data_IF_402237374076
#
_entry.id   IF_402237374076
#
_cell.length_a   1.000
_cell.length_b   1.000
_cell.length_c   1.000
_cell.angle_alpha   90.00
_cell.angle_beta   90.00
_cell.angle_gamma   90.00
#
_symmetry.space_group_name_H-M   'P 1'
#
loop_
_entity.id
_entity.type
_entity.pdbx_description
1 polymer ?
#
# COMPACT_ATOMS: atom_id res chain seq x y z
N UNK A 1 6.63 -3.83 -8.79
CA UNK A 1 5.44 -3.83 -9.71
C UNK A 1 4.35 -3.24 -9.05
N UNK A 2 3.26 -4.25 -8.46
CA UNK A 2 2.48 -4.27 -7.61
C UNK A 2 2.41 -3.23 -6.98
N UNK A 3 2.90 -2.77 -6.14
CA UNK A 3 2.74 -1.55 -5.39
C UNK A 3 2.66 -0.02 -6.30
N UNK A 4 3.55 0.14 -7.49
CA UNK A 4 3.15 1.32 -7.77
C UNK A 4 2.07 1.41 -8.93
N UNK A 5 1.57 0.03 -9.44
CA UNK A 5 0.24 -0.25 -10.19
C UNK A 5 -1.29 0.00 -9.12
N UNK A 6 -1.27 -0.24 -7.82
CA UNK A 6 -2.34 -0.33 -7.55
C UNK A 6 -2.49 1.31 -6.80
N UNK A 7 -1.70 2.24 -6.87
CA UNK A 7 -1.37 4.02 -6.68
C UNK A 7 -2.74 4.23 -7.44
N UNK A 8 -4.23 4.24 -6.40
CA UNK A 8 -5.36 4.62 -6.96
C UNK A 8 -6.05 4.02 -7.81
N UNK A 9 -6.29 2.74 -8.00
CA UNK A 9 -6.74 1.80 -8.92
C UNK A 9 -7.29 0.45 -7.93
N UNK A 10 -7.74 -0.39 -8.39
CA UNK A 10 -8.20 -1.97 -7.90
C UNK A 10 -7.12 -2.96 -8.25
N UNK A 11 -7.58 -3.75 -7.58
CA UNK A 11 -6.26 -5.30 -7.71
C UNK A 11 -6.69 -5.51 -9.15
N UNK A 12 -7.84 -5.60 -9.65
CA UNK A 12 -8.40 -6.76 -10.84
C UNK A 12 -8.01 -5.79 -11.92
N UNK A 13 -7.45 -4.49 -11.99
CA UNK A 13 -7.34 -3.24 -12.84
C UNK A 13 -5.83 -3.61 -13.30
N UNK A 14 -5.14 -3.71 -11.99
CA UNK A 14 -3.50 -4.23 -12.16
C UNK A 14 -3.47 -5.83 -12.55
N UNK A 15 -4.01 -6.68 -12.23
CA UNK A 15 -4.00 -7.70 -13.17
C UNK A 15 -4.24 -7.81 -14.01
N UNK A 16 -5.00 -7.10 -15.27
CA UNK A 16 -5.31 -6.44 -16.45
C UNK A 16 -3.89 -6.08 -16.98
N UNK A 17 -3.81 -4.92 -16.24
CA UNK A 17 -2.33 -4.42 -16.34
C UNK A 17 -1.12 -5.00 -17.16
N UNK A 18 -1.31 -5.97 -15.97
CA UNK A 18 -0.04 -7.08 -15.55
C UNK A 18 0.33 -7.71 -16.92
N UNK A 19 -1.00 -8.24 -17.53
CA UNK A 19 -1.26 -9.22 -18.59
C UNK A 19 -1.03 -8.90 -19.63
N UNK A 20 -1.38 -7.66 -19.75
CA UNK A 20 -1.02 -6.49 -21.20
C UNK A 20 0.50 -6.37 -20.91
N UNK A 21 1.63 -6.45 -19.85
CA UNK A 21 2.91 -6.03 -19.82
C UNK A 21 3.26 -7.37 -20.18
N UNK A 22 3.14 -8.42 -19.67
CA UNK A 22 3.92 -9.78 -20.44
C UNK A 22 3.50 -9.81 -21.59
N UNK A 23 2.53 -9.81 -22.44
CA UNK A 23 2.31 -9.26 -23.91
C UNK A 23 3.42 -8.67 -24.59
N UNK A 24 4.22 -7.60 -24.10
CA UNK A 24 4.95 -6.57 -24.35
C UNK A 24 6.36 -6.69 -24.05
N UNK A 25 6.66 -7.29 -22.84
CA UNK A 25 7.88 -7.23 -22.41
C UNK A 25 8.05 -8.04 -21.36
N UNK A 26 9.15 -8.76 -20.98
CA UNK A 26 9.63 -9.81 -19.60
C UNK A 26 9.35 -8.56 -18.35
N UNK A 27 8.49 -9.51 -17.24
CA UNK A 27 8.42 -8.32 -16.45
C UNK A 27 9.43 -8.59 -14.99
N UNK A 28 10.74 -7.96 -15.90
CA UNK A 28 11.88 -8.20 -14.89
C UNK A 28 12.51 -6.60 -15.25
N UNK A 29 13.33 -5.90 -14.10
CA UNK A 29 13.80 -4.59 -14.35
C UNK A 29 14.02 -4.02 -15.25
N UNK A 30 15.32 -4.32 -15.72
CA UNK A 30 16.36 -4.26 -17.04
C UNK A 30 15.06 -3.91 -18.67
N UNK A 31 14.52 -5.42 -18.56
CA UNK A 31 14.06 -5.20 -20.00
C UNK A 31 13.07 -3.92 -19.76
N UNK A 32 12.12 -3.56 -18.86
CA UNK A 32 10.99 -2.53 -18.51
C UNK A 32 12.16 -1.78 -18.82
N UNK A 33 13.37 -1.57 -17.95
CA UNK A 33 13.97 0.09 -17.91
C UNK A 33 14.52 0.55 -19.49
N UNK A 34 14.54 -0.83 -20.25
CA UNK A 34 14.89 -0.24 -21.46
C UNK A 34 13.90 -0.07 -22.31
N UNK A 35 12.28 -0.40 -22.19
CA UNK A 35 11.71 -0.05 -22.82
C UNK A 35 11.01 0.73 -22.92
N UNK A 36 10.44 1.78 -24.39
CA UNK A 36 9.82 2.95 -24.37
C UNK A 36 9.00 3.19 -23.57
N UNK A 37 8.74 4.13 -22.89
CA UNK A 37 7.62 4.71 -21.53
C UNK A 37 6.19 4.74 -22.30
N UNK A 38 6.35 5.24 -23.81
CA UNK A 38 4.92 4.70 -24.39
C UNK A 38 4.46 3.65 -24.51
N UNK A 39 5.04 2.59 -24.73
CA UNK A 39 4.99 0.98 -24.95
C UNK A 39 4.75 0.94 -23.49
N UNK A 40 4.82 1.35 -22.61
CA UNK A 40 4.68 1.14 -21.67
C UNK A 40 3.36 1.17 -21.01
N UNK A 41 3.02 2.45 -21.05
CA UNK A 41 2.35 3.19 -20.57
C UNK A 41 0.93 2.73 -21.28
N UNK A 42 0.74 2.55 -22.70
CA UNK A 42 -0.11 1.61 -23.08
C UNK A 42 -0.41 0.64 -23.06
N UNK A 43 0.32 -0.36 -22.41
CA UNK A 43 0.16 -1.93 -21.48
C UNK A 43 -0.76 -1.21 -20.41
N UNK A 44 -0.26 -0.34 -19.62
CA UNK A 44 -0.35 -0.25 -18.16
C UNK A 44 -2.10 0.85 -17.91
N UNK A 45 -2.41 0.98 -19.58
CA UNK A 45 -4.10 1.60 -18.98
C UNK A 45 -4.75 1.13 -18.77
N UNK A 46 -5.47 0.03 -18.11
CA UNK A 46 -5.97 -0.60 -17.37
C UNK A 46 -5.63 -0.03 -15.76
N UNK A 47 -4.75 0.10 -15.49
CA UNK A 47 -4.75 0.58 -14.25
C UNK A 47 -5.04 2.03 -14.04
N UNK A 48 -4.78 3.04 -14.87
CA UNK A 48 -5.25 4.22 -14.74
C UNK A 48 -3.89 5.09 -14.26
N UNK A 49 -4.16 6.32 -14.63
CA UNK A 49 -3.08 7.21 -14.78
C UNK A 49 -1.77 6.86 -14.81
N UNK A 50 -2.09 6.10 -16.13
CA UNK A 50 -1.10 4.70 -16.84
C UNK A 50 0.30 5.84 -17.13
N UNK A 51 0.27 6.66 -17.74
CA UNK A 51 1.64 7.85 -18.33
C UNK A 51 2.37 8.19 -16.78
N UNK A 52 1.72 8.51 -16.01
CA UNK A 52 2.27 8.61 -14.70
C UNK A 52 2.84 7.41 -14.09
N UNK A 53 2.51 6.59 -14.28
CA UNK A 53 2.86 5.31 -13.42
C UNK A 53 3.82 4.44 -14.37
N UNK A 54 3.76 4.64 -15.45
CA UNK A 54 4.67 4.05 -16.44
C UNK A 54 6.28 5.07 -16.07
N UNK A 55 5.70 5.87 -15.90
CA UNK A 55 7.32 6.71 -15.68
C UNK A 55 7.68 6.32 -14.12
N UNK A 56 6.57 6.08 -13.26
CA UNK A 56 7.44 5.67 -12.36
C UNK A 56 8.20 4.29 -11.82
N UNK A 57 7.53 3.60 -12.73
CA UNK A 57 7.71 2.26 -12.94
C UNK A 57 8.80 1.50 -13.65
N UNK A 58 9.37 2.85 -14.45
CA UNK A 58 10.78 3.05 -15.19
C UNK A 58 11.08 3.12 -14.34
N UNK A 59 11.16 4.82 -13.55
CA UNK A 59 12.34 4.77 -12.46
C UNK A 59 12.92 4.08 -11.50
N UNK A 60 11.42 3.25 -11.01
CA UNK A 60 11.73 2.08 -10.32
C UNK A 60 12.57 0.91 -10.50
N UNK A 61 12.34 0.41 -11.98
CA UNK A 61 13.06 -0.35 -13.21
C UNK A 61 14.50 -0.34 -13.00
N UNK A 62 14.89 1.39 -13.51
CA UNK A 62 15.91 1.75 -13.38
C UNK A 62 17.21 1.50 -11.93
N UNK A 63 16.23 2.17 -11.29
CA UNK A 63 17.14 2.24 -10.06
C UNK A 63 17.60 0.62 -9.85
N UNK A 64 16.41 -0.66 -9.73
CA UNK A 64 17.03 -1.69 -9.50
C UNK A 64 18.31 -1.94 -10.62
N UNK A 65 18.11 -1.74 -11.53
CA UNK A 65 19.66 -1.87 -12.47
C UNK A 65 20.88 -1.58 -11.82
N UNK A 66 20.49 0.08 -11.34
CA UNK A 66 21.73 0.31 -11.17
C UNK A 66 22.17 0.23 -9.50
N UNK A 67 21.40 0.01 -9.08
CA UNK A 67 21.71 -1.31 -7.63
C UNK A 67 22.26 -2.22 -7.68
N UNK A 68 22.63 -3.11 -9.25
CA UNK A 68 23.09 -4.04 -9.25
C UNK A 68 22.24 -5.26 -9.18
N UNK A 69 20.67 -5.21 -9.16
CA UNK A 69 19.76 -6.05 -9.62
C UNK A 69 18.72 -6.30 -8.24
N UNK A 70 17.83 -7.20 -7.98
CA UNK A 70 17.19 -7.73 -6.99
C UNK A 70 18.17 -8.16 -6.26
N UNK A 71 19.60 -9.45 -6.70
CA UNK A 71 19.89 -10.56 -5.28
C UNK A 71 20.80 -8.96 -4.80
N UNK A 72 21.47 -8.00 -5.13
CA UNK A 72 22.34 -6.62 -4.25
C UNK A 72 21.04 -6.29 -3.17
N UNK A 73 20.07 -5.75 -3.68
CA UNK A 73 18.54 -5.38 -2.46
C UNK A 73 18.32 -6.34 -2.02
N UNK A 74 18.36 -7.74 -1.97
CA UNK A 74 17.72 -8.64 -1.20
C UNK A 74 19.27 -8.73 -0.16
N UNK A 75 20.63 -8.29 -0.38
CA UNK A 75 21.76 -8.27 0.74
C UNK A 75 22.12 -7.12 1.61
N UNK A 76 20.67 -5.96 1.10
CA UNK A 76 21.41 -4.63 1.63
C UNK A 76 20.47 -4.72 2.85
N UNK A 77 20.73 -3.98 3.96
CA UNK A 77 19.92 -3.79 5.38
C UNK A 77 18.61 -3.28 5.11
N UNK A 78 17.63 -3.43 6.10
CA UNK A 78 16.19 -3.01 5.50
C UNK A 78 16.10 -1.18 5.53
N UNK A 79 16.61 -0.62 6.26
CA UNK A 79 16.22 0.59 6.50
C UNK A 79 17.57 1.55 5.09
N UNK A 80 18.29 0.74 4.74
CA UNK A 80 19.34 1.40 3.42
C UNK A 80 18.17 0.86 2.31
N UNK A 81 17.83 -0.23 2.20
CA UNK A 81 17.07 -0.31 1.13
C UNK A 81 15.69 0.63 0.97
N UNK A 82 15.04 0.43 2.37
CA UNK A 82 14.11 1.85 2.14
C UNK A 82 14.38 3.08 2.18
N UNK A 83 15.53 3.52 2.51
CA UNK A 83 15.82 4.95 1.97
C UNK A 83 16.33 5.08 0.36
N UNK A 84 16.53 3.85 -0.07
CA UNK A 84 16.78 3.88 -1.44
C UNK A 84 16.04 3.72 -1.94
N UNK A 85 14.46 3.21 -1.73
CA UNK A 85 13.36 2.94 -2.64
C UNK A 85 12.61 4.59 -2.45
N UNK A 86 12.43 5.19 -1.23
CA UNK A 86 12.32 6.78 -1.13
C UNK A 86 12.89 7.75 -2.11
N UNK A 87 14.19 7.52 -2.29
CA UNK A 87 14.97 8.14 -3.19
C UNK A 87 14.35 8.31 -4.68
N UNK A 88 13.65 7.01 -5.25
CA UNK A 88 12.74 7.21 -6.29
C UNK A 88 11.69 7.80 -6.81
N UNK A 89 12.14 8.58 -8.08
CA UNK A 89 10.55 9.13 -8.47
C UNK A 89 9.35 8.36 -8.62
N UNK A 90 8.47 9.15 -7.43
CA UNK A 90 6.95 8.91 -7.81
C UNK A 90 6.82 7.44 -6.48
N UNK A 91 8.08 6.83 -5.39
CA UNK A 91 7.71 5.98 -4.19
C UNK A 91 7.91 6.94 -3.34
N UNK A 92 6.42 6.98 -3.09
CA UNK A 92 6.72 7.51 -1.35
C UNK A 92 6.76 6.30 -0.39
N UNK A 93 5.87 6.82 1.01
CA UNK A 93 6.69 6.09 2.13
C UNK A 93 5.91 4.40 1.94
N UNK A 94 4.33 4.91 1.75
CA UNK A 94 3.37 3.47 1.35
C UNK A 94 4.11 3.07 0.31
N UNK A 95 4.38 3.20 -0.24
CA UNK A 95 4.79 2.19 -1.69
C UNK A 95 6.71 1.60 -1.65
N UNK A 96 7.39 2.80 -0.83
CA UNK A 96 8.38 1.96 -0.39
C UNK A 96 8.62 0.83 0.74
N UNK A 97 7.23 0.80 1.52
CA UNK A 97 7.43 0.32 3.20
C UNK A 97 6.73 -1.06 2.03
N UNK A 98 5.33 -1.16 1.24
CA UNK A 98 4.63 -2.35 0.48
C UNK A 98 5.97 -2.95 -0.19
N UNK A 99 6.99 -2.20 -0.98
CA UNK A 99 7.87 -3.01 -1.83
C UNK A 99 8.53 -3.50 -0.52
N UNK A 100 9.07 -3.31 0.33
CA UNK A 100 9.92 -4.02 1.32
C UNK A 100 9.31 -5.00 2.36
N UNK A 101 8.12 -4.97 2.51
CA UNK A 101 7.15 -5.96 2.79
C UNK A 101 7.20 -6.91 1.94
N UNK A 102 6.30 -6.51 0.89
CA UNK A 102 6.24 -8.24 0.13
C UNK A 102 6.86 -8.58 -0.68
N UNK A 103 7.66 -7.55 -1.23
CA UNK A 103 8.88 -8.27 -2.34
C UNK A 103 10.01 -8.64 -1.89
N UNK A 104 10.80 -8.15 -0.16
CA UNK A 104 11.64 -8.71 0.20
C UNK A 104 11.22 -9.01 2.05
N UNK A 105 9.99 -9.53 1.71
CA UNK A 105 9.81 -10.58 3.15
C UNK A 105 10.30 -9.54 4.67
N UNK A 106 10.28 -8.11 4.58
CA UNK A 106 11.17 -7.64 5.83
C UNK A 106 9.64 -6.72 6.82
N UNK A 107 9.95 -7.01 8.27
CA UNK A 107 9.01 -6.02 8.57
C UNK A 107 9.13 -5.16 8.89
N UNK A 108 8.32 -4.36 8.12
CA UNK A 108 8.09 -2.92 7.93
C UNK A 108 6.64 -2.70 7.42
N UNK A 109 5.95 -2.00 8.61
CA UNK A 109 4.54 -2.09 8.85
C UNK A 109 3.47 -1.17 8.14
N UNK A 110 2.95 -1.38 6.55
CA UNK A 110 2.29 -0.22 5.35
C UNK A 110 1.30 0.02 6.17
N UNK A 111 1.13 1.86 6.22
CA UNK A 111 -0.02 2.71 6.73
C UNK A 111 -0.28 3.25 5.15
N UNK A 112 -1.58 2.54 4.95
CA UNK A 112 -2.28 2.57 3.42
C UNK A 112 -3.73 3.67 4.29
N UNK A 113 -4.56 4.25 3.44
CA UNK A 113 -5.48 4.59 3.82
C UNK A 113 -6.81 4.13 4.98
N UNK A 114 -6.89 2.52 4.36
CA UNK A 114 -7.61 1.87 4.68
C UNK A 114 -7.32 1.59 6.63
N UNK A 115 -6.07 1.44 6.52
CA UNK A 115 -5.22 1.42 8.05
C UNK A 115 -5.44 2.74 8.60
N UNK A 116 -5.40 3.40 8.42
CA UNK A 116 -6.14 5.45 8.63
C UNK A 116 -7.27 4.93 9.40
N UNK A 117 -8.00 5.00 8.68
CA UNK A 117 -9.68 4.95 8.61
C UNK A 117 -9.94 3.94 10.21
N UNK A 118 -9.22 2.77 9.42
CA UNK A 118 -10.11 1.78 10.30
C UNK A 118 -9.68 1.81 11.82
N UNK A 119 -8.19 2.02 12.13
CA UNK A 119 -7.32 2.79 13.22
C UNK A 119 -8.35 4.07 14.14
N UNK A 120 -8.69 5.22 13.39
CA UNK A 120 -9.22 5.96 13.95
C UNK A 120 -10.62 5.57 14.06
N UNK A 121 -11.27 5.11 13.62
CA UNK A 121 -12.89 4.42 13.68
C UNK A 121 -12.85 3.47 15.03
N UNK A 122 -11.81 2.55 15.28
CA UNK A 122 -11.97 1.86 16.44
C UNK A 122 -11.30 3.08 17.58
N UNK A 123 -10.60 3.91 17.85
CA UNK A 123 -10.04 5.05 18.59
C UNK A 123 -8.53 4.96 18.89
N UNK A 124 -7.82 3.98 18.48
CA UNK A 124 -6.69 3.95 18.58
C UNK A 124 -5.66 4.39 17.95
N UNK A 125 -5.85 5.29 17.29
CA UNK A 125 -4.94 6.48 16.60
C UNK A 125 -6.18 7.60 16.02
N UNK A 126 -5.46 8.97 15.57
CA UNK A 126 -6.35 9.94 15.35
C UNK A 126 -6.61 9.98 13.64
N UNK A 127 -5.90 9.97 13.19
CA UNK A 127 -6.09 9.55 11.82
C UNK A 127 -5.51 10.22 10.84
N UNK A 128 -4.73 11.33 11.71
CA UNK A 128 -4.18 12.49 10.94
C UNK A 128 -2.74 12.40 11.26
N UNK A 129 -1.79 11.63 11.77
CA UNK A 129 -0.70 11.50 12.38
C UNK A 129 0.26 11.08 11.02
N UNK A 130 1.46 11.54 11.59
CA UNK A 130 2.03 11.12 10.41
C UNK A 130 2.29 10.18 9.82
N UNK A 131 2.88 9.71 8.41
CA UNK A 131 3.26 8.45 7.99
C UNK A 131 4.01 7.82 9.12
N UNK A 132 5.15 8.19 9.15
CA UNK A 132 6.21 7.26 10.20
C UNK A 132 5.66 7.18 11.68
N UNK A 133 5.14 8.35 12.38
CA UNK A 133 4.39 8.31 13.90
C UNK A 133 3.32 6.97 14.11
N UNK A 134 2.50 6.52 12.50
CA UNK A 134 1.65 5.66 12.80
C UNK A 134 2.58 4.22 12.37
N UNK A 135 3.73 4.60 11.70
CA UNK A 135 4.10 3.12 11.59
C UNK A 135 4.91 2.74 12.65
N UNK A 136 5.68 3.40 12.87
CA UNK A 136 6.61 3.10 14.32
C UNK A 136 5.73 3.01 15.47
N UNK A 137 4.70 3.34 15.71
CA UNK A 137 3.48 3.21 16.45
C UNK A 137 2.67 1.38 16.46
N UNK A 138 2.49 1.10 14.99
CA UNK A 138 2.15 -0.39 15.05
C UNK A 138 3.58 -1.29 14.87
N UNK A 139 4.68 -1.43 14.73
CA UNK A 139 5.88 -1.60 14.90
C UNK A 139 6.47 -2.05 16.13
N UNK A 140 6.09 -0.80 16.86
CA UNK A 140 6.32 -1.23 18.60
C UNK A 140 4.77 -1.70 19.52
N UNK A 141 3.90 -1.86 18.77
CA UNK A 141 3.14 -2.89 19.17
C UNK A 141 3.16 -4.15 19.07
N UNK A 142 3.50 -5.09 17.83
CA UNK A 142 3.38 -6.01 17.14
C UNK A 142 5.12 -6.38 17.09
N UNK A 143 4.79 -8.16 16.75
CA UNK A 143 5.93 -8.62 16.86
C UNK A 143 6.54 -8.23 15.70
N UNK A 144 8.20 -7.94 15.67
CA UNK A 144 8.87 -7.88 13.84
C UNK A 144 8.40 -9.27 13.20
N UNK A 145 7.55 -9.38 12.65
CA UNK A 145 7.40 -10.80 11.57
C UNK A 145 6.90 -10.21 10.76
N UNK A 146 6.88 -10.26 9.31
CA UNK A 146 6.74 -9.84 7.95
C UNK A 146 5.32 -11.16 7.71
N UNK A 147 5.58 -11.97 7.94
CA UNK A 147 4.28 -12.60 7.91
C UNK A 147 2.80 -12.14 8.51
N UNK A 148 3.28 -11.73 9.52
CA UNK A 148 1.46 -11.13 10.44
C UNK A 148 1.56 -9.68 9.99
N UNK A 149 2.45 -8.94 9.62
CA UNK A 149 2.10 -7.86 8.72
C UNK A 149 1.67 -8.15 7.69
N UNK A 150 2.08 -8.82 6.77
CA UNK A 150 1.43 -9.17 5.70
C UNK A 150 0.24 -9.00 5.75
N UNK A 151 -0.17 -10.66 6.66
CA UNK A 151 -1.77 -10.72 7.31
C UNK A 151 -2.54 -9.57 7.28
N UNK A 152 -2.07 -9.31 8.47
CA UNK A 152 -2.58 -8.01 9.14
C UNK A 152 -3.49 -6.83 8.22
N UNK A 153 -2.31 -6.44 7.20
CA UNK A 153 -2.25 -5.49 6.25
C UNK A 153 -3.52 -5.95 5.40
N UNK A 154 -3.57 -7.32 4.91
CA UNK A 154 -4.92 -7.92 4.20
C UNK A 154 -5.78 -7.76 4.82
N UNK A 155 -6.00 -8.18 5.83
CA UNK A 155 -7.18 -8.12 6.66
C UNK A 155 -7.57 -6.85 7.09
N UNK A 156 -6.97 -6.12 7.00
CA UNK A 156 -7.27 -4.33 7.52
C UNK A 156 -7.71 -3.78 5.90
N UNK A 157 -7.32 -4.36 4.77
CA UNK A 157 -7.61 -4.10 3.41
C UNK A 157 -9.05 -4.40 2.83
N UNK A 158 -9.48 -6.07 2.95
CA UNK A 158 -10.15 -6.70 2.77
C UNK A 158 -11.77 -5.90 4.22
N UNK A 159 -11.33 -6.40 5.43
CA UNK A 159 -12.31 -5.48 6.30
C UNK A 159 -12.78 -3.93 5.74
N UNK A 160 -11.82 -3.36 5.38
CA UNK A 160 -12.24 -1.54 4.89
C UNK A 160 -12.82 -1.58 3.56
N UNK A 161 -12.98 -2.80 2.77
CA UNK A 161 -13.48 -2.51 1.22
C UNK A 161 -14.80 -3.24 1.86
N UNK A 162 -15.18 -4.50 2.76
CA UNK A 162 -16.15 -5.17 2.45
C UNK A 162 -17.02 -4.07 3.60
N UNK A 163 -16.24 -4.20 4.70
CA UNK A 163 -17.65 -3.93 5.78
C UNK A 163 -16.98 -1.95 6.42
N UNK A 164 -16.18 -1.88 6.51
CA UNK A 164 -15.36 -0.35 7.05
C UNK A 164 -15.75 0.41 6.43
N UNK A 165 -16.18 -0.07 5.16
CA UNK A 165 -15.97 0.84 3.96
C UNK A 165 -16.38 2.82 4.25
N UNK A 166 -15.86 3.62 3.50
CA UNK A 166 -16.79 4.96 3.61
C UNK A 166 -17.67 5.42 4.19
N UNK A 167 -19.07 4.63 3.84
CA UNK A 167 -20.12 4.02 4.28
C UNK A 167 -19.95 2.75 5.05
N UNK A 168 -20.15 3.17 6.40
CA UNK A 168 -19.79 1.87 7.07
C UNK A 168 -20.91 0.97 6.94
N UNK A 169 -20.80 -0.65 7.06
CA UNK A 169 -21.86 -1.28 7.34
C UNK A 169 -21.75 -2.02 8.71
N UNK A 170 -22.27 -1.20 9.81
CA UNK A 170 -21.61 -0.96 11.01
C UNK A 170 -22.68 -2.35 11.82
N UNK A 171 -23.69 -2.88 11.38
CA UNK A 171 -24.92 -3.86 11.29
C UNK A 171 -23.92 -4.97 11.99
N UNK A 172 -23.50 -5.11 10.65
CA UNK A 172 -22.93 -6.72 10.36
C UNK A 172 -20.90 -6.84 10.65
N UNK A 173 -20.50 -5.41 11.14
CA UNK A 173 -19.73 -5.48 12.14
C UNK A 173 -18.67 -6.41 13.12
N UNK A 174 -18.09 -7.13 12.63
CA UNK A 174 -17.19 -8.25 13.94
C UNK A 174 -16.75 -7.52 15.16
N UNK A 175 -16.31 -6.20 14.49
CA UNK A 175 -15.65 -5.25 15.36
C UNK A 175 -16.51 -4.14 16.34
N UNK A 176 -17.55 -4.13 15.79
CA UNK A 176 -19.00 -3.20 16.44
C UNK A 176 -18.40 -2.85 18.10
N UNK A 177 -18.38 -4.27 18.85
CA UNK A 177 -18.30 -4.37 20.33
C UNK A 177 -16.99 -3.12 20.73
N UNK A 178 -16.02 -2.95 19.85
CA UNK A 178 -14.71 -1.92 20.07
C UNK A 178 -14.67 -1.33 19.45
N UNK A 179 -15.69 -0.86 18.72
CA UNK A 179 -15.41 0.57 17.76
C UNK A 179 -15.80 1.80 18.47
N UNK A 180 -15.30 2.33 18.86
CA UNK A 180 -15.46 3.86 19.46
C UNK A 180 -16.28 4.82 18.33
N UNK A 181 -15.86 4.92 17.14
CA UNK A 181 -16.94 5.52 16.34
C UNK A 181 -18.72 5.49 16.59
N UNK A 182 -18.83 4.13 16.65
CA UNK A 182 -20.36 3.52 17.35
C UNK A 182 -20.72 4.56 18.68
N UNK A 183 -19.52 4.30 19.61
CA UNK A 183 -20.26 5.15 20.79
C UNK A 183 -20.48 6.65 20.68
N UNK A 184 -19.83 7.42 19.72
CA UNK A 184 -20.43 8.46 19.71
C UNK A 184 -21.33 9.00 18.58
N UNK A 185 -21.99 8.30 17.63
CA UNK A 185 -23.14 8.16 16.67
C UNK A 185 -24.62 8.11 17.71
N UNK A 186 -24.52 7.35 18.68
CA UNK A 186 -25.55 7.15 19.93
C UNK A 186 -25.61 8.33 21.04
N UNK A 187 -24.78 9.32 20.71
CA UNK A 187 -25.04 10.60 22.09
C UNK A 187 -25.64 11.66 21.57
N UNK A 188 -25.49 12.02 19.79
CA UNK A 188 -26.15 12.69 19.10
C UNK A 188 -27.56 12.76 19.15
N UNK A 189 -28.02 11.72 19.61
CA UNK A 189 -29.22 11.49 18.97
C UNK A 189 -30.25 12.23 20.01
N UNK A 190 -29.42 12.29 21.22
CA UNK A 190 -30.53 12.01 22.74
C UNK A 190 -30.27 13.47 22.96
N UNK A 191 -29.98 14.85 22.33
CA UNK A 191 -29.65 16.41 22.79
C UNK A 191 -31.04 17.14 22.36
N UNK A 192 -32.21 16.95 21.51
CA UNK A 192 -32.62 17.50 20.53
C UNK A 192 -34.05 17.14 20.99
N UNK A 193 -34.57 17.17 22.28
CA UNK A 193 -35.91 16.77 22.75
C UNK A 193 -36.06 17.58 23.90
N UNK A 194 -36.18 18.89 24.70
CA UNK A 194 -36.92 19.69 25.04
C UNK A 194 -37.21 21.36 25.27
#
# INVERSE_FOLDING_TARGET
MGAVLTQNTSWTNVERALERMKGVVALEAAPMAALPVEVLADAMRPAGYYNVKARRLQALCRWVVDQGGMDTLHGMETQALRTGLLGVHGVGPETADDIVLYAFGRPVFVIDAYTRRLFARLGFVRGHEGYEDLREHFERALPHDPALYNEYHALIGEHAKTTCRTRPLCQECVLRPRCRAISHAGRDKGADKH
#
